data_IF_106768999099
#
_entry.id   IF_106768999099
#
_cell.length_a   1.000
_cell.length_b   1.000
_cell.length_c   1.000
_cell.angle_alpha   90.00
_cell.angle_beta   90.00
_cell.angle_gamma   90.00
#
_symmetry.space_group_name_H-M   'P 1'
#
loop_
_entity.id
_entity.type
_entity.pdbx_description
1 polymer ?
#
# COMPACT_ATOMS: atom_id res chain seq x y z
N UNK A 1 13.77 12.05 15.74
CA UNK A 1 12.52 11.27 14.93
C UNK A 1 11.46 10.48 16.00
N UNK A 2 10.38 10.88 15.99
CA UNK A 2 9.47 10.58 16.74
C UNK A 2 8.47 10.06 16.05
N UNK A 3 8.80 8.22 15.95
CA UNK A 3 8.07 7.25 15.65
C UNK A 3 6.96 7.17 17.05
N UNK A 4 5.48 7.45 17.18
CA UNK A 4 5.06 6.85 18.16
C UNK A 4 4.09 5.98 17.77
N UNK A 5 3.29 5.33 18.65
CA UNK A 5 3.08 3.84 18.68
C UNK A 5 1.84 4.04 19.60
N UNK A 6 0.95 3.47 18.61
CA UNK A 6 -0.73 3.76 19.26
C UNK A 6 -1.58 2.48 19.05
N UNK A 7 -1.92 2.20 20.31
CA UNK A 7 -3.01 0.68 20.16
C UNK A 7 -4.42 1.55 19.78
N UNK A 8 -4.50 0.77 18.66
CA UNK A 8 -5.92 1.88 18.13
C UNK A 8 -6.89 0.48 18.14
N UNK A 9 -8.25 0.40 18.36
CA UNK A 9 -9.60 -0.11 19.17
C UNK A 9 -9.94 -0.07 17.21
N UNK A 10 -9.96 -1.40 16.94
CA UNK A 10 -11.39 -0.53 15.85
C UNK A 10 -12.12 -1.72 15.86
N UNK A 11 -13.80 -1.25 15.96
CA UNK A 11 -14.83 -1.49 16.28
C UNK A 11 -15.54 -2.36 15.25
N UNK A 12 -15.43 -1.49 14.03
CA UNK A 12 -15.50 -2.56 12.46
C UNK A 12 -14.96 -4.04 12.26
N UNK A 13 -13.81 -3.93 13.00
CA UNK A 13 -13.12 -5.43 12.21
C UNK A 13 -12.84 -6.14 13.28
N UNK A 14 -13.01 -5.56 14.52
CA UNK A 14 -13.86 -6.29 15.80
C UNK A 14 -12.01 -6.51 16.87
N UNK A 15 -10.69 -6.21 16.36
CA UNK A 15 -9.15 -5.80 17.45
C UNK A 15 -9.12 -5.05 17.61
N UNK A 16 -8.18 -4.98 18.12
CA UNK A 16 -6.82 -4.24 18.35
C UNK A 16 -5.73 -4.07 17.26
N UNK A 17 -5.37 -3.32 16.78
CA UNK A 17 -3.74 -3.20 15.87
C UNK A 17 -2.91 -2.01 16.67
N UNK A 18 -1.47 -1.88 16.42
CA UNK A 18 -0.66 -0.96 16.52
C UNK A 18 -0.55 -0.43 15.21
N UNK A 19 -0.79 0.96 15.22
CA UNK A 19 -0.78 2.25 13.87
C UNK A 19 0.73 3.08 14.93
N UNK A 20 1.98 2.86 13.88
CA UNK A 20 2.82 3.86 14.01
C UNK A 20 2.80 5.06 13.47
N UNK A 21 3.09 5.93 13.80
CA UNK A 21 3.39 7.61 13.05
C UNK A 21 4.29 8.44 13.45
N UNK A 22 4.69 9.26 12.40
CA UNK A 22 6.36 9.55 12.03
C UNK A 22 5.95 10.61 11.64
N UNK A 23 6.32 11.56 11.90
CA UNK A 23 5.83 13.28 11.63
C UNK A 23 6.97 14.32 11.42
N UNK A 24 6.29 14.62 10.45
CA UNK A 24 7.85 15.86 10.28
C UNK A 24 7.31 16.82 11.26
N UNK A 25 8.24 18.21 11.78
CA UNK A 25 8.07 18.74 12.46
C UNK A 25 7.97 20.49 11.37
N UNK A 26 7.18 19.99 10.27
CA UNK A 26 6.82 21.26 9.21
C UNK A 26 6.11 21.29 9.84
N UNK A 27 5.16 22.70 9.08
CA UNK A 27 3.47 23.37 9.43
C UNK A 27 3.10 23.93 7.74
N UNK A 28 4.08 23.68 6.35
CA UNK A 28 3.41 22.75 5.68
C UNK A 28 2.61 21.88 5.40
N UNK A 29 1.39 22.07 4.63
CA UNK A 29 0.20 21.19 4.28
C UNK A 29 1.22 19.88 4.23
N UNK A 30 0.80 18.65 4.37
CA UNK A 30 1.83 17.16 4.28
C UNK A 30 1.34 16.05 3.53
N UNK A 31 2.69 15.40 2.70
CA UNK A 31 2.34 14.04 2.25
C UNK A 31 1.81 13.00 2.93
N UNK A 32 0.50 12.51 3.16
CA UNK A 32 0.38 11.45 4.20
C UNK A 32 0.76 10.14 3.15
N UNK A 33 1.07 9.18 4.13
CA UNK A 33 1.48 8.40 3.39
C UNK A 33 1.17 7.22 4.25
N UNK A 34 0.36 6.43 3.93
CA UNK A 34 -0.27 5.39 4.38
C UNK A 34 0.53 3.62 4.54
N UNK A 35 1.58 2.93 4.97
CA UNK A 35 1.70 1.63 4.54
C UNK A 35 0.97 0.31 5.50
N UNK A 36 0.57 -0.12 4.68
CA UNK A 36 -0.11 -1.60 4.93
C UNK A 36 0.84 -3.13 5.45
N UNK A 37 1.12 -3.76 5.92
CA UNK A 37 2.47 -4.26 6.71
C UNK A 37 2.95 -3.47 7.60
N UNK A 38 2.60 -1.97 8.09
CA UNK A 38 3.42 -1.67 8.84
C UNK A 38 4.72 -1.85 9.64
N UNK A 39 4.90 -3.13 10.12
CA UNK A 39 5.95 -3.87 10.97
C UNK A 39 6.69 -4.19 9.63
N UNK A 40 6.81 -4.84 8.79
CA UNK A 40 7.19 -5.29 7.84
C UNK A 40 7.97 -4.04 7.07
N UNK A 41 7.06 -2.49 6.58
CA UNK A 41 8.08 -1.57 6.53
C UNK A 41 8.79 -1.00 7.72
N UNK A 42 9.11 -1.39 8.80
CA UNK A 42 9.37 -0.87 9.57
C UNK A 42 10.62 -1.76 9.59
N UNK A 43 10.54 -3.03 9.94
CA UNK A 43 11.83 -3.85 9.95
C UNK A 43 12.51 -3.98 8.25
N UNK A 44 12.37 -3.02 7.38
CA UNK A 44 12.62 -2.61 6.17
C UNK A 44 13.96 -1.78 6.74
N UNK A 45 13.24 -0.53 7.47
CA UNK A 45 14.30 0.78 7.74
C UNK A 45 13.37 1.86 6.81
N UNK A 46 11.98 1.68 6.72
CA UNK A 46 11.10 2.50 6.44
C UNK A 46 11.64 3.98 6.60
N UNK A 47 11.48 4.07 8.48
CA UNK A 47 11.31 5.12 9.14
C UNK A 47 12.63 6.20 8.73
N UNK A 48 13.51 5.39 8.56
CA UNK A 48 15.31 6.08 7.87
C UNK A 48 14.74 6.82 6.46
N UNK A 49 14.29 5.96 5.59
CA UNK A 49 13.84 6.68 4.49
C UNK A 49 13.71 7.82 4.47
N UNK A 50 11.93 8.09 5.46
CA UNK A 50 11.32 9.15 5.60
C UNK A 50 11.68 9.77 6.68
N UNK A 51 12.85 9.78 7.32
CA UNK A 51 13.13 10.72 7.86
C UNK A 51 14.46 11.24 7.01
N UNK A 52 14.58 10.74 6.00
CA UNK A 52 16.35 11.50 4.95
C UNK A 52 15.17 12.68 4.26
N UNK A 53 13.73 11.97 3.83
CA UNK A 53 12.74 13.48 2.76
C UNK A 53 12.20 13.92 4.27
N UNK A 54 12.21 13.95 4.90
CA UNK A 54 12.03 15.06 6.18
C UNK A 54 12.87 15.76 6.45
N UNK A 55 14.41 15.15 6.85
CA UNK A 55 15.39 16.32 6.81
C UNK A 55 15.82 17.18 5.80
N UNK A 56 15.38 17.03 4.03
CA UNK A 56 15.04 17.72 3.28
C UNK A 56 14.32 19.07 2.77
N UNK A 57 13.20 19.24 4.22
CA UNK A 57 12.52 19.85 4.46
C UNK A 57 10.68 19.53 4.07
N UNK A 58 10.99 18.33 3.52
CA UNK A 58 9.82 17.80 2.90
C UNK A 58 8.68 17.67 4.32
N UNK A 59 7.39 17.72 4.12
CA UNK A 59 6.07 17.69 5.32
C UNK A 59 5.75 16.23 4.78
N UNK A 60 6.17 15.24 5.66
CA UNK A 60 5.46 14.28 5.34
C UNK A 60 5.23 13.55 6.91
N UNK A 61 4.22 12.91 6.87
CA UNK A 61 3.40 11.72 7.89
C UNK A 61 3.13 10.73 7.15
N UNK A 62 3.90 9.75 7.48
CA UNK A 62 3.99 8.41 7.29
C UNK A 62 3.10 7.76 8.70
N UNK A 63 2.14 6.80 8.71
CA UNK A 63 0.92 5.86 9.25
C UNK A 63 1.52 4.34 8.72
N UNK A 64 2.33 3.70 9.45
CA UNK A 64 2.30 2.20 9.51
C UNK A 64 1.19 1.72 10.05
N UNK A 65 0.59 0.94 9.08
CA UNK A 65 -0.76 -0.42 9.99
C UNK A 65 -0.69 -1.67 10.05
N UNK A 66 -0.65 -2.29 11.66
CA UNK A 66 -0.33 -3.49 11.65
C UNK A 66 -1.16 -4.21 11.21
N UNK A 67 -0.48 -5.46 10.17
CA UNK A 67 -1.36 -6.72 10.03
C UNK A 67 -2.01 -7.78 11.22
N UNK A 68 -1.57 -7.49 12.17
CA UNK A 68 -1.37 -8.49 13.21
C UNK A 68 -0.92 -9.92 13.02
N UNK A 69 -1.41 -10.56 12.92
CA UNK A 69 -0.91 -12.19 12.66
C UNK A 69 -1.10 -12.36 10.85
N UNK A 70 -0.65 -13.61 10.97
CA UNK A 70 -0.97 -14.09 9.50
C UNK A 70 -2.41 -14.99 9.03
N UNK A 71 -3.29 -15.31 9.86
CA UNK A 71 -4.47 -15.25 9.62
C UNK A 71 -5.57 -13.81 9.28
N UNK A 72 -5.43 -13.07 10.40
CA UNK A 72 -5.73 -11.89 10.18
C UNK A 72 -5.14 -11.46 8.73
N UNK A 73 -4.08 -11.24 8.37
CA UNK A 73 -3.46 -10.69 7.15
C UNK A 73 -4.11 -11.32 6.11
N UNK A 74 -4.27 -12.75 6.29
CA UNK A 74 -4.96 -12.80 4.43
C UNK A 74 -6.74 -12.41 4.85
N UNK A 75 -6.98 -12.60 5.71
CA UNK A 75 -8.41 -12.41 6.14
C UNK A 75 -8.76 -10.61 5.32
N UNK A 76 -8.11 -9.99 6.29
CA UNK A 76 -8.04 -8.12 5.53
C UNK A 76 -7.52 -7.52 4.41
N UNK A 77 -6.67 -8.42 4.15
CA UNK A 77 -5.53 -8.10 2.94
C UNK A 77 -6.37 -8.76 1.51
N UNK A 78 -7.01 -9.40 1.54
CA UNK A 78 -8.07 -10.04 0.35
C UNK A 78 -8.84 -9.18 -0.32
N UNK A 79 -8.87 -7.91 -0.92
CA UNK A 79 -9.77 -7.36 -1.12
C UNK A 79 -11.29 -7.45 -0.53
N UNK A 80 -11.00 -7.03 1.28
CA UNK A 80 -12.18 -7.41 1.75
C UNK A 80 -12.48 -5.82 2.84
N UNK A 81 -13.71 -5.37 2.32
CA UNK A 81 -14.85 -4.41 2.18
C UNK A 81 -14.43 -3.82 3.51
N UNK A 82 -14.99 -4.90 4.59
CA UNK A 82 -14.69 -3.88 6.31
C UNK A 82 -13.15 -3.67 6.47
N UNK A 83 -12.49 -4.16 5.73
CA UNK A 83 -11.39 -3.57 5.95
C UNK A 83 -10.90 -2.09 5.31
N UNK A 84 -11.62 -1.70 4.30
CA UNK A 84 -12.15 -0.98 3.27
C UNK A 84 -12.62 0.39 4.73
N UNK A 85 -13.79 0.01 4.90
CA UNK A 85 -14.43 0.93 6.00
C UNK A 85 -13.84 1.34 7.01
N UNK A 86 -12.81 0.04 7.50
CA UNK A 86 -12.22 0.81 8.81
C UNK A 86 -11.01 1.88 8.18
N UNK A 87 -10.20 1.66 7.39
CA UNK A 87 -9.96 2.35 7.10
C UNK A 87 -9.94 4.01 6.91
N UNK A 88 -11.56 4.05 6.18
CA UNK A 88 -12.15 5.10 5.76
C UNK A 88 -13.06 6.10 6.91
N UNK A 89 -13.64 4.98 7.86
CA UNK A 89 -14.81 5.31 8.62
C UNK A 89 -13.69 5.55 10.10
N UNK A 90 -12.88 4.56 10.48
CA UNK A 90 -12.54 4.87 11.78
C UNK A 90 -10.74 5.64 11.45
N UNK A 91 -10.07 4.90 10.62
CA UNK A 91 -8.51 5.20 10.72
C UNK A 91 -8.07 6.55 10.63
N UNK A 92 -9.24 7.12 9.44
CA UNK A 92 -8.32 8.42 8.75
C UNK A 92 -8.85 9.65 9.51
N UNK A 93 -10.06 9.27 10.33
CA UNK A 93 -10.71 10.23 10.64
C UNK A 93 -10.21 10.58 12.40
N UNK A 94 -9.63 9.18 12.87
CA UNK A 94 -8.38 9.38 14.26
C UNK A 94 -7.06 9.84 14.03
N UNK A 95 -6.92 9.38 12.60
CA UNK A 95 -5.34 10.08 12.13
C UNK A 95 -5.25 11.47 11.96
N UNK A 96 -6.63 11.93 10.85
CA UNK A 96 -6.16 13.95 11.14
C UNK A 96 -7.09 13.96 12.31
N UNK A 97 -7.36 14.07 13.32
CA UNK A 97 -7.24 14.68 14.60
C UNK A 97 -6.07 14.38 15.32
N UNK A 98 -5.40 13.24 15.53
CA UNK A 98 -3.85 13.09 16.41
C UNK A 98 -2.65 13.55 15.61
N UNK A 99 -3.14 13.75 14.19
CA UNK A 99 -1.99 14.73 13.40
C UNK A 99 -2.02 15.76 13.24
N UNK A 100 -3.36 16.35 13.38
CA UNK A 100 -3.64 17.70 13.37
C UNK A 100 -3.90 17.97 11.90
N UNK A 101 -4.47 17.16 10.42
CA UNK A 101 -3.95 16.93 9.63
C UNK A 101 -5.57 17.31 8.77
N UNK A 102 -5.21 17.99 7.93
CA UNK A 102 -6.40 17.11 6.74
C UNK A 102 -5.90 16.50 5.22
N UNK A 103 -6.31 15.45 5.50
CA UNK A 103 -6.14 14.27 4.22
C UNK A 103 -6.56 15.51 2.85
N UNK A 104 -5.41 15.24 2.49
CA UNK A 104 -5.67 16.05 0.59
C UNK A 104 -5.53 14.46 -0.68
N UNK A 105 -6.66 13.73 -0.79
CA UNK A 105 -6.08 12.85 -1.90
C UNK A 105 -5.13 12.53 -2.53
N UNK A 106 -4.34 13.93 -3.45
CA UNK A 106 -3.23 14.00 -4.24
C UNK A 106 -2.31 14.02 -3.52
N UNK A 107 -2.43 14.23 -2.29
CA UNK A 107 -0.86 14.36 -1.26
C UNK A 107 -0.81 13.27 -0.50
N UNK A 108 -1.90 12.14 -0.76
CA UNK A 108 -1.82 11.05 -0.20
C UNK A 108 -2.07 9.59 -0.55
N UNK A 109 -0.61 8.93 -0.11
CA UNK A 109 0.06 7.73 -0.55
C UNK A 109 -0.61 6.59 0.10
N UNK A 110 -1.42 5.08 -0.63
CA UNK A 110 -1.55 4.00 0.11
C UNK A 110 -0.30 3.06 -0.58
N UNK A 111 0.50 2.44 0.03
CA UNK A 111 1.62 1.86 0.16
C UNK A 111 1.48 0.18 0.95
N UNK A 112 1.29 -0.98 -0.21
CA UNK A 112 1.36 -1.87 -0.08
C UNK A 112 2.65 -2.91 -0.75
N UNK A 113 2.68 -4.35 0.08
CA UNK A 113 3.33 -5.36 -0.56
C UNK A 113 2.91 -6.78 -0.85
N UNK A 114 3.08 -7.09 -1.47
CA UNK A 114 2.80 -8.72 -1.83
C UNK A 114 1.56 -8.74 -1.64
N UNK A 115 0.37 -9.20 -0.87
CA UNK A 115 -0.95 -9.40 -0.84
C UNK A 115 -1.19 -7.83 -0.26
N UNK A 116 -0.80 -6.88 0.40
CA UNK A 116 -1.01 -5.68 0.70
C UNK A 116 -1.13 -4.53 -0.07
N UNK A 117 -0.42 -5.09 -1.32
CA UNK A 117 0.01 -4.39 -2.73
C UNK A 117 -1.51 -4.30 -3.46
N UNK A 118 -2.28 -5.45 -3.35
CA UNK A 118 -3.53 -5.98 -3.99
C UNK A 118 -4.54 -5.27 -2.77
N UNK A 119 -4.25 -5.04 -2.23
CA UNK A 119 -5.33 -3.93 -1.49
C UNK A 119 -4.56 -3.08 -1.33
N UNK A 120 -4.04 -2.18 -1.45
CA UNK A 120 -3.41 -0.90 -1.79
C UNK A 120 -4.34 -0.44 -3.26
N UNK A 121 -4.03 -1.56 -4.07
CA UNK A 121 -4.99 -0.94 -5.41
C UNK A 121 -6.09 -1.14 -5.11
N UNK A 122 -6.69 -2.10 -4.12
CA UNK A 122 -8.12 -1.96 -3.99
C UNK A 122 -8.99 -1.00 -3.32
N UNK A 123 -7.79 -0.56 -2.54
CA UNK A 123 -8.13 1.00 -1.32
C UNK A 123 -8.01 2.18 -2.44
N UNK A 124 -7.35 1.98 -3.60
CA UNK A 124 -7.10 3.52 -4.30
C UNK A 124 -8.35 3.45 -5.31
N UNK A 125 -9.03 1.99 -5.89
CA UNK A 125 -10.17 1.89 -6.52
C UNK A 125 -11.34 2.23 -5.93
N UNK A 126 -11.59 2.26 -4.58
CA UNK A 126 -12.88 2.34 -3.74
C UNK A 126 -12.66 3.85 -2.97
N UNK A 127 -11.92 4.08 -3.19
CA UNK A 127 -11.75 5.45 -1.50
C UNK A 127 -11.02 6.60 -2.76
N UNK A 128 -11.00 6.58 -4.10
CA UNK A 128 -10.27 7.76 -4.87
C UNK A 128 -10.20 9.15 -4.19
N UNK A 129 -11.08 9.90 -3.44
CA UNK A 129 -11.37 10.94 -2.60
C UNK A 129 -10.35 11.10 -1.48
N UNK A 130 -9.92 9.49 -0.68
CA UNK A 130 -8.99 9.70 -0.10
C UNK A 130 -7.51 9.66 -0.46
N UNK A 131 -7.32 8.71 -1.50
CA UNK A 131 -5.93 8.08 -2.06
C UNK A 131 -5.99 8.31 -3.40
N UNK A 132 -5.07 9.36 -4.43
CA UNK A 132 -5.11 8.85 -5.57
C UNK A 132 -3.79 8.65 -5.86
N UNK A 133 -2.60 8.53 -5.04
CA UNK A 133 -1.61 7.76 -5.64
C UNK A 133 -1.26 6.25 -4.39
N UNK A 134 -0.80 5.57 -5.74
CA UNK A 134 -1.11 3.96 -5.11
C UNK A 134 0.66 3.34 -5.58
N UNK A 135 0.95 2.87 -4.23
CA UNK A 135 2.24 2.00 -4.19
C UNK A 135 2.35 0.52 -4.55
N UNK A 136 2.21 0.43 -5.19
CA UNK A 136 2.36 -1.70 -5.07
C UNK A 136 3.71 -1.83 -5.34
N UNK A 137 4.15 -2.92 -4.31
CA UNK A 137 5.56 -3.48 -4.54
C UNK A 137 5.05 -4.75 -4.87
N UNK A 138 5.61 -5.78 -5.55
CA UNK A 138 5.10 -6.94 -6.04
C UNK A 138 3.63 -7.43 -5.76
N UNK A 139 2.28 -6.72 -6.14
CA UNK A 139 1.11 -7.11 -6.17
C UNK A 139 0.68 -8.43 -6.11
N UNK A 140 -0.30 -9.19 -5.19
CA UNK A 140 -0.73 -10.46 -5.17
C UNK A 140 -1.53 -10.05 -6.52
N UNK A 141 -1.86 -9.74 -7.77
CA UNK A 141 -3.22 -9.17 -8.69
C UNK A 141 -3.37 -10.53 -9.14
N UNK A 142 -3.26 -11.64 -8.89
CA UNK A 142 -2.94 -13.02 -9.02
C UNK A 142 -4.41 -13.65 -8.12
N UNK A 143 -4.91 -13.03 -7.20
CA UNK A 143 -5.26 -13.47 -5.87
C UNK A 143 -6.45 -13.62 -7.03
N UNK A 144 -7.73 -14.76 -6.77
CA UNK A 144 -8.85 -15.00 -7.08
C UNK A 144 -8.98 -15.16 -8.28
N UNK A 145 -8.02 -15.47 -9.16
CA UNK A 145 -7.95 -15.14 -10.57
C UNK A 145 -8.48 -14.11 -11.45
N UNK A 146 -7.20 -13.11 -10.66
CA UNK A 146 -7.12 -11.84 -11.44
C UNK A 146 -8.46 -10.73 -10.68
N UNK A 147 -9.26 -11.50 -9.37
CA UNK A 147 -10.61 -10.57 -9.47
C UNK A 147 -10.59 -9.23 -9.91
N UNK A 148 -10.02 -8.51 -8.61
CA UNK A 148 -9.27 -6.67 -8.80
C UNK A 148 -8.83 -6.25 -10.27
N UNK A 149 -8.33 -7.05 -10.78
CA UNK A 149 -7.78 -6.58 -12.80
C UNK A 149 -9.13 -6.44 -13.25
N UNK A 150 -10.06 -7.66 -13.36
CA UNK A 150 -11.55 -7.28 -13.77
C UNK A 150 -12.68 -6.38 -12.99
N UNK A 151 -12.34 -5.98 -11.30
CA UNK A 151 -13.28 -4.90 -10.94
C UNK A 151 -12.91 -3.52 -11.90
N UNK A 152 -11.25 -3.50 -11.44
CA UNK A 152 -10.89 -2.36 -12.28
C UNK A 152 -11.24 -1.89 -13.37
N UNK A 153 -10.96 -3.11 -14.42
CA UNK A 153 -11.81 -2.61 -15.72
C UNK A 153 -13.08 -2.11 -16.03
N UNK A 154 -14.00 -2.30 -15.03
CA UNK A 154 -15.28 -1.35 -14.75
C UNK A 154 -15.53 0.19 -13.89
N UNK A 155 -13.77 0.42 -13.36
CA UNK A 155 -13.87 1.39 -12.34
C UNK A 155 -13.48 2.66 -13.10
N UNK A 156 -13.76 3.63 -12.96
CA UNK A 156 -13.42 4.90 -12.75
C UNK A 156 -12.24 4.97 -12.19
N UNK A 157 -10.53 5.18 -12.88
CA UNK A 157 -9.41 5.63 -12.17
C UNK A 157 -8.95 6.87 -12.32
N UNK A 158 -9.95 7.22 -12.60
CA UNK A 158 -9.14 9.17 -13.61
C UNK A 158 -8.75 9.61 -12.15
N UNK A 159 -7.98 10.59 -12.12
CA UNK A 159 -6.67 11.22 -11.56
C UNK A 159 -6.15 10.43 -10.35
N UNK A 160 -6.15 8.58 -10.82
CA UNK A 160 -5.44 8.16 -9.89
C UNK A 160 -3.84 8.24 -10.43
N UNK A 161 -2.97 7.59 -9.85
CA UNK A 161 -1.35 7.23 -10.11
C UNK A 161 -0.85 6.06 -9.50
N UNK A 162 -0.56 5.15 -10.36
CA UNK A 162 0.22 4.40 -9.59
C UNK A 162 1.54 4.27 -9.85
N UNK A 163 2.51 3.50 -8.61
CA UNK A 163 3.67 3.05 -9.12
C UNK A 163 3.82 1.66 -8.74
N UNK A 164 3.93 0.56 -9.34
CA UNK A 164 3.90 -0.70 -9.90
C UNK A 164 5.58 -1.36 -9.88
N UNK A 165 5.77 -2.17 -8.89
CA UNK A 165 7.28 -2.63 -9.36
C UNK A 165 7.28 -4.42 -9.02
N UNK A 166 7.85 -4.87 -9.57
CA UNK A 166 7.89 -6.83 -9.13
C UNK A 166 9.21 -7.08 -9.50
N UNK A 167 9.60 -8.08 -9.01
CA UNK A 167 10.84 -8.98 -9.11
C UNK A 167 10.99 -9.75 -10.52
N UNK A 168 11.56 -9.71 -11.30
CA UNK A 168 11.89 -10.42 -12.59
C UNK A 168 12.24 -11.75 -12.41
N UNK A 169 12.40 -11.97 -11.54
CA UNK A 169 12.60 -14.07 -10.67
C UNK A 169 11.25 -14.34 -10.36
N UNK A 170 10.10 -13.38 -10.04
CA UNK A 170 9.06 -13.52 -9.08
C UNK A 170 7.91 -14.73 -10.28
N UNK A 171 8.83 -15.69 -10.70
CA UNK A 171 8.08 -16.38 -12.27
C UNK A 171 7.36 -17.71 -11.45
N UNK A 172 7.08 -18.34 -9.95
CA UNK A 172 6.40 -19.12 -9.49
C UNK A 172 4.98 -19.17 -9.91
N UNK A 173 4.94 -20.41 -9.84
CA UNK A 173 2.95 -21.12 -10.20
C UNK A 173 2.48 -22.05 -9.49
N UNK A 174 1.78 -22.32 -9.44
CA UNK A 174 1.03 -23.54 -8.76
C UNK A 174 1.39 -23.04 -7.43
N UNK A 175 1.34 -22.09 -6.65
CA UNK A 175 2.03 -22.38 -5.31
C UNK A 175 0.33 -21.71 -4.49
N UNK A 176 0.40 -22.79 -3.31
CA UNK A 176 -0.16 -22.56 -2.14
C UNK A 176 0.06 -21.65 -1.20
N UNK A 177 -0.33 -20.76 -1.09
CA UNK A 177 0.14 -19.59 0.22
C UNK A 177 -0.46 -19.97 1.31
N UNK A 178 -2.17 -19.76 1.65
CA UNK A 178 -2.85 -20.24 2.61
C UNK A 178 -3.90 -21.15 2.29
N UNK A 179 -4.70 -21.39 3.07
CA UNK A 179 -6.04 -22.21 2.77
C UNK A 179 -6.67 -20.96 1.80
N UNK A 180 -7.33 -21.22 0.38
CA UNK A 180 -8.11 -20.44 -0.17
C UNK A 180 -7.74 -19.07 -0.91
N UNK A 181 -5.99 -19.65 -0.92
CA UNK A 181 -4.90 -18.23 -1.56
C UNK A 181 -4.08 -19.67 -2.68
N UNK A 182 -4.63 -19.90 -3.66
CA UNK A 182 -3.59 -20.67 -4.85
C UNK A 182 -3.82 -19.97 -5.95
N UNK A 183 -1.91 -20.01 -5.94
CA UNK A 183 -1.75 -18.55 -6.94
C UNK A 183 -1.17 -19.90 -8.53
N UNK A 184 -1.82 -19.35 -9.62
CA UNK A 184 -1.80 -20.60 -10.46
C UNK A 184 -1.29 -19.20 -11.91
N UNK A 185 -1.14 -18.34 -11.60
CA UNK A 185 0.06 -17.35 -12.87
C UNK A 185 1.28 -16.73 -11.47
N UNK A 186 2.22 -16.21 -12.70
CA UNK A 186 3.41 -15.60 -11.44
C UNK A 186 3.08 -14.36 -11.29
N UNK A 187 3.55 -14.08 -10.23
CA UNK A 187 3.74 -12.79 -9.89
C UNK A 187 3.79 -12.25 -10.98
N UNK A 188 4.98 -12.43 -11.47
CA UNK A 188 5.11 -11.35 -12.58
C UNK A 188 4.58 -11.07 -13.46
N UNK A 189 3.31 -12.38 -14.08
CA UNK A 189 3.16 -11.90 -15.13
C UNK A 189 1.27 -11.51 -14.96
N UNK A 190 1.05 -11.47 -13.62
CA UNK A 190 -0.12 -11.11 -12.80
C UNK A 190 -0.13 -9.34 -12.51
N UNK A 191 1.40 -8.77 -12.56
CA UNK A 191 2.06 -7.58 -12.49
C UNK A 191 1.86 -7.03 -13.58
N UNK A 192 2.25 -7.44 -14.74
CA UNK A 192 2.31 -7.07 -16.03
C UNK A 192 0.81 -6.95 -16.42
N UNK A 193 -0.34 -7.94 -16.06
CA UNK A 193 -1.52 -7.48 -16.62
C UNK A 193 -2.21 -7.02 -15.87
N UNK A 194 -1.62 -6.48 -14.79
CA UNK A 194 -2.26 -4.85 -14.03
C UNK A 194 -1.68 -3.88 -14.82
N UNK A 195 -0.31 -3.90 -15.08
CA UNK A 195 0.32 -2.76 -16.01
C UNK A 195 -0.70 -2.69 -17.06
N UNK A 196 -0.75 -3.51 -18.14
CA UNK A 196 -1.53 -3.51 -19.46
C UNK A 196 -3.32 -2.75 -19.20
N UNK A 197 -3.34 -3.44 -18.04
CA UNK A 197 -5.14 -2.52 -17.93
C UNK A 197 -4.47 -0.95 -17.30
N UNK A 198 -3.94 -0.34 -16.52
CA UNK A 198 -3.33 0.60 -16.19
C UNK A 198 -3.47 1.27 -17.36
N UNK A 199 -1.87 1.08 -18.59
CA UNK A 199 -2.29 1.72 -19.73
C UNK A 199 -3.07 1.94 -20.57
N UNK A 200 -4.58 0.90 -20.92
CA UNK A 200 -5.34 1.00 -21.27
C UNK A 200 -6.33 1.58 -20.89
N UNK A 201 -6.22 2.35 -20.08
CA UNK A 201 -7.05 2.99 -19.02
C UNK A 201 -6.44 4.59 -18.81
N UNK A 202 -5.33 4.93 -19.55
CA UNK A 202 -5.17 6.01 -19.61
C UNK A 202 -4.49 6.45 -18.38
N UNK A 203 -4.27 5.48 -17.32
CA UNK A 203 -3.96 5.84 -15.88
C UNK A 203 -2.19 5.97 -16.15
N UNK A 204 -2.34 7.43 -15.22
CA UNK A 204 -0.76 7.92 -14.77
C UNK A 204 -0.08 6.77 -14.11
N UNK A 205 0.88 6.29 -14.50
CA UNK A 205 1.67 5.08 -14.22
C UNK A 205 3.40 4.69 -14.14
N UNK A 206 3.97 4.25 -13.28
CA UNK A 206 5.33 3.81 -13.39
C UNK A 206 5.28 2.21 -13.04
N UNK A 207 5.71 1.91 -13.97
CA UNK A 207 6.05 0.07 -13.97
C UNK A 207 7.90 -0.34 -13.89
N UNK A 208 7.51 -1.02 -13.26
CA UNK A 208 9.36 -1.18 -13.14
C UNK A 208 9.53 -2.86 -12.68
N UNK A 209 10.59 -3.84 -13.52
CA UNK A 209 10.43 -5.14 -13.27
C UNK A 209 12.08 -4.81 -13.17
N UNK A 210 12.46 -5.19 -11.68
CA UNK A 210 13.25 -5.23 -10.91
C UNK A 210 14.10 -6.35 -10.74
N UNK A 211 15.82 -6.64 -11.22
CA UNK A 211 16.84 -7.94 -10.86
C UNK A 211 16.46 -7.94 -9.05
N UNK A 212 15.28 -8.90 -9.22
CA UNK A 212 15.00 -9.54 -7.66
C UNK A 212 13.83 -10.55 -7.73
N UNK A 213 13.60 -10.94 -6.34
CA UNK A 213 12.47 -11.98 -6.01
C UNK A 213 11.83 -11.59 -4.99
N UNK A 214 10.22 -12.19 -4.62
CA UNK A 214 9.53 -12.23 -3.89
C UNK A 214 10.14 -11.94 -2.70
N UNK A 215 10.53 -10.53 -1.89
CA UNK A 215 11.55 -10.53 -0.83
C UNK A 215 11.85 -9.35 -0.47
N UNK A 216 11.86 -9.13 0.93
CA UNK A 216 12.30 -7.88 1.78
C UNK A 216 13.32 -6.83 0.97
N UNK A 217 14.39 -7.77 0.87
CA UNK A 217 15.57 -7.17 -0.03
C UNK A 217 15.38 -6.54 -1.17
N UNK A 218 14.70 -7.17 -2.21
CA UNK A 218 14.02 -6.51 -3.49
C UNK A 218 12.66 -5.49 -3.15
N UNK A 219 12.13 -5.44 -1.77
CA UNK A 219 11.11 -4.20 -1.62
C UNK A 219 11.92 -2.92 -1.12
N UNK A 220 13.16 -3.70 0.10
CA UNK A 220 13.67 -2.37 0.27
C UNK A 220 14.42 -1.49 -0.38
N UNK A 221 15.03 -2.14 -1.70
CA UNK A 221 15.75 -1.86 -2.66
C UNK A 221 14.87 -0.79 -3.60
N UNK A 222 14.05 -0.93 -3.64
CA UNK A 222 12.90 -0.33 -4.73
C UNK A 222 12.23 1.37 -4.17
N UNK A 223 11.99 0.78 -2.81
CA UNK A 223 11.10 1.64 -1.69
C UNK A 223 11.34 3.28 -1.95
N UNK A 224 13.43 3.78 -1.66
CA UNK A 224 13.23 4.74 -1.90
C UNK A 224 13.24 5.82 -3.50
N UNK A 225 13.44 4.95 -4.62
CA UNK A 225 13.01 5.59 -5.57
C UNK A 225 11.37 5.53 -6.06
N UNK A 226 10.57 4.53 -5.53
CA UNK A 226 9.56 4.20 -5.58
C UNK A 226 8.52 5.46 -4.71
N UNK A 227 9.20 5.98 -3.78
CA UNK A 227 9.01 6.96 -2.71
C UNK A 227 9.36 8.69 -3.37
N UNK A 228 10.22 8.64 -3.90
CA UNK A 228 10.90 9.42 -4.52
C UNK A 228 9.97 10.09 -5.78
N UNK A 229 9.39 9.20 -6.77
CA UNK A 229 8.06 9.55 -7.55
C UNK A 229 7.05 9.99 -7.31
N UNK A 230 6.31 9.36 -6.15
CA UNK A 230 5.01 9.79 -5.80
C UNK A 230 5.41 10.94 -4.75
N UNK A 231 6.22 11.05 -3.95
CA UNK A 231 6.22 12.12 -3.07
C UNK A 231 6.54 13.49 -3.66
#
# INVERSE_FOLDING_TARGET
MNLSAHLFKSEILKNYRTVWIQKSNSTAPPTCIFFLDGELYLQMGTEEIIASYQSANRSIIACFISSLDRQTRFKENACYYPFVQYISEELIPWFQNECRCTLNPVNSIICGLSLTGLTSAFIGMVLPNHFRKILCQSGAFWWNNEWLIDQMKRSNLYRSSFYLCVGNKEKQININHYPGFFQTISQLDSNRRMRDLLISKDVLMVYEEVNGSHSQDTWKSTLPGALSLMI
#
